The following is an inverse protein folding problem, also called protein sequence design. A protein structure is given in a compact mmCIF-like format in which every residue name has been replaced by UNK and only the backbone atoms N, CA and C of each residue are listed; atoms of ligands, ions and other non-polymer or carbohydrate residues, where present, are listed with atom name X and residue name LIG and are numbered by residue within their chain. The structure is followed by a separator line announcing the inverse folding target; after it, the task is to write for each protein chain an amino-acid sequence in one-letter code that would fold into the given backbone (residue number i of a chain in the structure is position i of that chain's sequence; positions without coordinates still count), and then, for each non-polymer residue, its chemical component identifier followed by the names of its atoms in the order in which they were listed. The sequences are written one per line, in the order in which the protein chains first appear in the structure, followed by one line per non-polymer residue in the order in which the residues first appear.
data_IF_779918582983
#
_entry.id   IF_779918582983
#
_cell.length_a   1.000
_cell.length_b   1.000
_cell.length_c   1.000
_cell.angle_alpha   90.00
_cell.angle_beta   90.00
_cell.angle_gamma   90.00
#
_symmetry.space_group_name_H-M   'P 1'
#
loop_
_entity.id
_entity.type
_entity.pdbx_description
1 polymer ?
#
# COMPACT_ATOMS: atom_id res chain seq x y z
N UNK A 1 18.13 -66.10 -21.78
CA UNK A 1 17.03 -66.73 -20.85
C UNK A 1 16.50 -65.27 -20.31
N UNK A 2 15.08 -64.99 -20.12
CA UNK A 2 13.68 -65.55 -19.73
C UNK A 2 13.92 -65.66 -18.20
N UNK A 3 12.64 -64.62 -17.28
CA UNK A 3 11.63 -64.25 -17.59
C UNK A 3 11.33 -64.10 -16.44
N UNK A 4 10.78 -63.05 -15.85
CA UNK A 4 9.91 -62.87 -14.68
C UNK A 4 9.31 -63.42 -12.99
N UNK A 5 8.23 -62.82 -12.56
CA UNK A 5 7.49 -61.85 -12.16
C UNK A 5 6.85 -60.69 -11.19
N UNK A 6 6.54 -59.94 -11.59
CA UNK A 6 5.56 -59.18 -10.52
C UNK A 6 4.98 -58.48 -9.29
N UNK A 7 4.15 -57.37 -9.88
CA UNK A 7 3.39 -56.44 -9.00
C UNK A 7 3.48 -56.49 -7.47
N UNK A 8 3.79 -55.22 -6.63
CA UNK A 8 2.05 -55.13 -5.69
C UNK A 8 2.23 -53.47 -5.44
N UNK A 9 1.19 -52.91 -5.70
CA UNK A 9 1.16 -51.16 -5.67
C UNK A 9 1.03 -51.05 -3.64
N UNK A 10 2.27 -49.71 -3.89
CA UNK A 10 2.34 -49.13 -2.29
C UNK A 10 1.63 -47.94 -2.71
N UNK A 11 0.71 -47.88 -1.87
CA UNK A 11 -0.15 -46.90 -1.47
C UNK A 11 0.33 -46.18 -0.27
N UNK A 12 1.96 -45.80 -0.31
CA UNK A 12 1.92 -44.83 1.25
C UNK A 12 1.75 -43.51 1.20
N UNK A 13 0.56 -43.13 1.77
CA UNK A 13 -0.46 -42.21 2.31
C UNK A 13 1.04 -41.63 3.28
N UNK A 14 1.44 -40.78 2.89
CA UNK A 14 2.86 -39.91 3.78
C UNK A 14 1.85 -38.91 4.67
N UNK A 15 1.61 -39.66 6.04
CA UNK A 15 0.55 -39.00 6.51
C UNK A 15 1.53 -37.91 7.48
N UNK A 16 0.23 -36.64 7.42
CA UNK A 16 -0.01 -34.99 7.65
C UNK A 16 0.04 -35.34 8.97
N UNK A 17 0.63 -36.04 9.73
CA UNK A 17 0.72 -35.85 11.46
C UNK A 17 1.85 -35.22 11.94
N UNK A 18 2.00 -34.19 12.61
CA UNK A 18 3.06 -33.34 13.17
C UNK A 18 3.16 -32.16 12.56
N UNK A 19 2.67 -31.34 12.12
CA UNK A 19 3.15 -29.88 12.33
C UNK A 19 3.03 -29.37 14.02
N UNK A 20 4.03 -30.09 14.51
CA UNK A 20 3.98 -29.41 16.01
C UNK A 20 4.95 -27.58 15.75
N UNK A 21 3.51 -26.66 17.13
CA UNK A 21 3.21 -25.52 16.45
C UNK A 21 4.75 -25.04 16.72
N UNK A 22 5.53 -24.06 15.21
CA UNK A 22 6.44 -23.39 15.10
C UNK A 22 6.33 -21.71 15.40
N UNK A 23 7.01 -21.89 16.16
CA UNK A 23 7.37 -20.66 17.29
C UNK A 23 7.79 -19.87 16.22
N UNK A 24 7.06 -18.77 15.51
CA UNK A 24 7.55 -18.46 14.34
C UNK A 24 7.71 -17.05 15.15
N UNK A 25 9.14 -16.03 15.34
CA UNK A 25 9.51 -15.08 15.99
C UNK A 25 8.54 -14.02 15.40
N UNK A 26 8.21 -12.68 16.43
CA UNK A 26 7.69 -11.63 16.02
C UNK A 26 7.44 -11.11 14.76
N UNK A 27 9.28 -11.22 14.16
CA UNK A 27 9.58 -10.48 13.67
C UNK A 27 8.97 -11.15 11.81
N UNK A 28 8.97 -12.82 11.62
CA UNK A 28 8.80 -13.59 10.98
C UNK A 28 7.12 -13.50 10.61
N UNK A 29 6.94 -13.08 12.07
CA UNK A 29 4.78 -13.15 11.81
C UNK A 29 4.61 -11.64 10.77
N UNK A 30 5.59 -10.72 10.99
CA UNK A 30 5.50 -9.54 9.94
C UNK A 30 5.15 -9.81 8.51
N UNK A 31 5.84 -10.50 8.32
CA UNK A 31 6.00 -11.62 6.85
C UNK A 31 4.32 -11.96 5.90
N UNK A 32 3.38 -12.23 7.25
CA UNK A 32 2.19 -12.86 7.17
C UNK A 32 1.18 -11.95 7.66
N UNK A 33 1.19 -10.62 7.64
CA UNK A 33 0.45 -9.49 8.31
C UNK A 33 0.29 -8.33 7.69
N UNK A 34 -0.84 -7.58 7.56
CA UNK A 34 -0.87 -6.51 6.90
C UNK A 34 -0.43 -5.59 8.36
N UNK A 35 0.38 -4.39 7.55
CA UNK A 35 1.29 -3.59 8.15
C UNK A 35 0.24 -2.61 9.55
N UNK A 36 0.76 -2.90 10.88
CA UNK A 36 0.11 -2.42 12.14
C UNK A 36 0.38 -1.17 12.37
N UNK A 37 1.58 -0.14 11.91
CA UNK A 37 2.00 0.74 11.97
C UNK A 37 1.32 2.02 10.79
N UNK A 38 1.00 2.95 11.29
CA UNK A 38 0.62 3.97 10.49
C UNK A 38 1.37 5.01 9.58
N UNK A 39 1.41 5.80 8.73
CA UNK A 39 2.30 6.69 8.50
C UNK A 39 2.11 7.69 9.22
N UNK A 40 3.11 8.65 9.88
CA UNK A 40 2.92 9.47 10.78
C UNK A 40 2.11 10.62 10.25
N UNK A 41 2.14 10.79 8.86
CA UNK A 41 0.73 12.22 7.97
C UNK A 41 1.11 11.82 6.63
N UNK A 42 0.62 13.24 6.80
CA UNK A 42 0.48 13.45 4.72
C UNK A 42 0.25 14.82 4.38
N UNK A 43 0.82 15.57 3.91
CA UNK A 43 0.81 17.43 3.31
C UNK A 43 0.57 17.19 1.99
N UNK A 44 -0.11 18.33 1.88
CA UNK A 44 -0.14 18.74 0.60
C UNK A 44 -0.52 20.21 0.17
N UNK A 45 -0.25 20.59 -0.86
CA UNK A 45 0.00 22.12 -1.28
C UNK A 45 -0.70 22.23 -2.93
N UNK A 46 -1.50 23.09 -3.26
CA UNK A 46 -2.24 22.89 -4.37
C UNK A 46 -1.35 24.07 -4.50
N UNK A 47 -0.85 24.32 -6.46
CA UNK A 47 -0.37 25.56 -7.04
C UNK A 47 -1.03 25.53 -7.96
N UNK A 48 -1.87 24.70 -8.41
CA UNK A 48 -2.33 24.64 -10.17
C UNK A 48 -3.35 25.66 -9.85
N UNK A 49 -3.31 26.78 -10.94
CA UNK A 49 -4.17 27.75 -10.88
C UNK A 49 -5.51 27.99 -11.85
N UNK A 50 -6.10 26.40 -12.15
CA UNK A 50 -6.83 26.04 -12.80
C UNK A 50 -8.31 25.29 -11.88
N UNK A 51 -9.38 25.37 -12.21
CA UNK A 51 -10.73 24.97 -11.59
C UNK A 51 -10.36 23.31 -12.11
N UNK A 52 -11.43 22.37 -11.12
CA UNK A 52 -11.24 21.70 -10.45
C UNK A 52 -10.34 20.66 -10.78
N UNK A 53 -8.52 21.05 -10.70
CA UNK A 53 -7.60 20.42 -10.88
C UNK A 53 -6.83 20.35 -9.77
N UNK A 54 -5.86 19.47 -9.10
CA UNK A 54 -5.18 19.89 -8.46
C UNK A 54 -3.25 19.34 -8.66
N UNK A 55 -2.68 20.15 -8.81
CA UNK A 55 -1.18 20.30 -9.40
C UNK A 55 -0.37 20.63 -7.57
N UNK A 56 0.93 19.89 -7.74
CA UNK A 56 1.61 20.54 -6.63
C UNK A 56 2.21 19.15 -6.20
N UNK A 57 2.69 19.13 -4.77
CA UNK A 57 3.60 18.25 -4.36
C UNK A 57 3.24 17.47 -2.92
N UNK A 58 2.88 16.35 -2.99
CA UNK A 58 2.38 15.46 -1.92
C UNK A 58 4.13 14.72 -0.67
N UNK A 59 4.03 15.60 0.39
CA UNK A 59 4.86 14.64 1.21
C UNK A 59 4.27 13.84 2.08
N UNK A 60 5.15 12.74 2.18
CA UNK A 60 4.36 12.03 3.32
C UNK A 60 5.31 11.45 4.37
N UNK A 61 4.98 11.78 5.42
CA UNK A 61 5.62 11.60 6.85
C UNK A 61 5.78 10.43 7.62
N UNK A 62 6.93 9.36 7.65
CA UNK A 62 7.49 8.06 7.57
C UNK A 62 6.77 7.80 8.92
N UNK A 63 6.38 6.29 8.68
CA UNK A 63 5.81 5.87 9.97
C UNK A 63 7.14 5.46 11.32
N UNK A 64 6.78 5.52 12.58
CA UNK A 64 7.76 5.44 13.48
C UNK A 64 8.70 4.40 13.68
N UNK A 65 7.86 3.36 12.95
CA UNK A 65 7.90 2.27 13.05
C UNK A 65 8.20 1.61 11.53
N UNK A 66 9.06 0.74 10.47
CA UNK A 66 8.80 0.21 9.11
C UNK A 66 9.22 -0.86 9.05
N UNK A 67 9.43 -1.99 9.78
CA UNK A 67 9.97 -3.42 9.89
C UNK A 67 8.84 -4.34 8.98
N UNK A 68 7.23 -3.69 9.36
CA UNK A 68 6.43 -4.51 8.73
C UNK A 68 6.13 -3.61 7.32
N UNK A 69 6.46 -2.55 7.23
CA UNK A 69 6.03 -1.74 5.83
C UNK A 69 7.09 -2.01 4.78
N UNK A 70 6.53 -2.06 3.63
CA UNK A 70 7.25 -1.65 2.03
C UNK A 70 7.04 -0.42 1.43
N UNK A 71 5.96 0.00 1.56
CA UNK A 71 5.40 1.19 0.68
C UNK A 71 4.61 2.11 1.25
N UNK A 72 3.97 3.32 1.02
CA UNK A 72 3.04 4.08 0.80
C UNK A 72 1.99 4.26 -0.25
N UNK A 73 1.30 4.17 0.06
CA UNK A 73 -0.03 3.94 -0.90
C UNK A 73 -0.79 5.24 -0.92
N UNK A 74 -0.04 6.63 -1.79
CA UNK A 74 -1.30 7.39 -1.80
C UNK A 74 -2.45 7.54 -1.89
N UNK A 75 -3.41 7.57 -1.76
CA UNK A 75 -5.27 7.42 -2.52
C UNK A 75 -6.12 9.03 -2.50
N UNK A 76 -7.09 9.38 -3.90
CA UNK A 76 -8.09 9.97 -3.06
C UNK A 76 -8.74 10.07 -1.87
N UNK A 77 -9.29 10.41 -1.09
CA UNK A 77 -10.40 10.19 -0.23
C UNK A 77 -11.43 10.86 0.03
N UNK A 78 -12.66 10.16 0.67
CA UNK A 78 -14.08 10.71 1.09
C UNK A 78 -13.80 10.79 2.56
N UNK A 79 -14.09 11.46 3.23
CA UNK A 79 -14.33 11.55 4.42
C UNK A 79 -13.93 10.41 5.37
N UNK A 80 -12.52 10.26 5.28
CA UNK A 80 -11.67 9.06 5.52
C UNK A 80 -12.23 7.76 5.45
N UNK A 81 -12.54 7.71 3.64
CA UNK A 81 -12.00 6.30 3.08
C UNK A 81 -11.69 6.73 1.96
N UNK A 82 -10.24 5.64 1.87
CA UNK A 82 -10.04 5.67 0.21
C UNK A 82 -11.21 5.08 -0.84
N UNK A 83 -10.27 6.06 -1.62
CA UNK A 83 -10.66 5.93 -3.31
C UNK A 83 -10.08 5.42 -4.07
N UNK A 84 -9.82 6.04 -5.54
CA UNK A 84 -8.93 5.31 -6.30
C UNK A 84 -7.34 5.78 -5.88
N UNK A 85 -6.44 4.71 -6.28
CA UNK A 85 -4.86 4.52 -6.13
C UNK A 85 -4.66 6.38 -7.23
N UNK A 86 -3.54 6.82 -6.48
CA UNK A 86 -2.84 7.83 -7.06
C UNK A 86 -1.69 7.61 -7.27
N UNK A 87 -0.66 7.18 -6.51
CA UNK A 87 0.88 6.38 -6.55
C UNK A 87 1.08 5.63 -5.21
N UNK A 88 1.99 4.56 -5.86
CA UNK A 88 2.66 3.73 -4.88
C UNK A 88 4.08 4.12 -4.33
N UNK A 89 4.45 4.73 -3.29
CA UNK A 89 5.67 4.97 -2.78
C UNK A 89 6.53 3.88 -1.96
N UNK A 90 7.31 3.89 -2.43
CA UNK A 90 8.65 3.33 -1.90
C UNK A 90 9.10 3.95 -0.42
N UNK A 91 9.22 2.82 0.32
CA UNK A 91 9.68 3.36 1.90
C UNK A 91 11.37 4.19 1.43
N UNK A 92 11.28 5.53 2.09
CA UNK A 92 12.84 6.04 2.30
C UNK A 92 13.27 6.02 3.51
N UNK A 93 14.59 6.49 4.22
CA UNK A 93 15.09 6.64 5.02
C UNK A 93 14.92 8.27 5.61
N UNK A 94 13.91 9.06 4.69
CA UNK A 94 13.16 10.42 5.09
C UNK A 94 11.73 10.32 3.85
N UNK A 95 11.58 12.09 4.87
CA UNK A 95 10.17 12.08 3.86
C UNK A 95 10.18 11.90 2.72
N UNK A 96 8.99 11.47 2.06
CA UNK A 96 8.76 10.76 1.11
C UNK A 96 8.25 12.06 -0.41
N UNK A 97 8.74 12.19 -0.93
CA UNK A 97 8.00 13.96 -1.76
C UNK A 97 7.68 13.33 -2.89
N UNK A 98 6.29 13.28 -3.63
CA UNK A 98 5.72 12.69 -4.78
C UNK A 98 4.71 14.18 -5.38
N UNK A 99 5.23 13.96 -6.97
CA UNK A 99 4.21 15.29 -7.63
C UNK A 99 3.67 14.91 -7.76
N UNK A 100 1.71 15.40 -7.55
CA UNK A 100 0.86 15.13 -8.03
C UNK A 100 0.38 15.94 -9.50
N UNK A 101 0.95 15.37 -10.62
CA UNK A 101 0.21 16.28 -11.52
C UNK A 101 0.23 14.84 -13.15
N UNK A 102 -1.12 15.72 -13.68
CA UNK A 102 -1.17 14.79 -15.31
C UNK A 102 -0.61 14.48 -15.67
N UNK A 103 -0.28 12.66 -15.84
CA UNK A 103 0.75 11.65 -16.56
C UNK A 103 0.78 12.13 -17.64
N UNK A 104 -0.19 12.42 -18.40
CA UNK A 104 -0.11 12.66 -20.21
C UNK A 104 0.61 14.51 -20.37
N UNK A 105 0.10 14.89 -19.72
CA UNK A 105 0.48 16.59 -19.24
C UNK A 105 0.64 16.98 -18.35
N UNK A 106 1.96 16.96 -18.42
CA UNK A 106 2.85 17.29 -17.10
C UNK A 106 3.02 18.90 -16.50
N UNK A 107 2.28 19.58 -17.66
CA UNK A 107 2.25 21.44 -17.28
C UNK A 107 0.61 21.22 -16.77
N UNK A 108 -0.12 20.09 -16.13
CA UNK A 108 -1.46 20.00 -16.06
C UNK A 108 -1.34 19.69 -14.46
N UNK A 109 -2.47 20.02 -13.73
CA UNK A 109 -2.98 19.17 -12.44
C UNK A 109 -3.67 17.87 -12.90
N UNK A 110 -4.26 17.02 -12.13
CA UNK A 110 -5.05 16.07 -12.00
C UNK A 110 -6.19 16.33 -11.51
N UNK A 111 -7.51 16.09 -12.53
CA UNK A 111 -8.78 16.13 -12.35
C UNK A 111 -9.34 16.03 -11.03
N UNK A 112 -9.86 15.76 -9.92
CA UNK A 112 -10.12 15.97 -8.96
C UNK A 112 -11.50 14.67 -8.97
N UNK A 113 -11.36 13.53 -8.63
CA UNK A 113 -12.47 12.73 -8.41
C UNK A 113 -13.98 12.97 -7.79
N UNK A 114 -15.26 12.71 -8.40
CA UNK A 114 -16.15 13.07 -7.88
C UNK A 114 -16.47 12.83 -6.34
N UNK A 115 -16.42 13.47 -5.50
CA UNK A 115 -16.60 13.44 -3.92
C UNK A 115 -15.03 13.27 -3.29
N UNK A 116 -14.45 12.96 -3.63
CA UNK A 116 -12.89 13.69 -3.41
C UNK A 116 -12.68 14.48 -2.59
N UNK A 117 -12.42 14.88 -0.87
CA UNK A 117 -12.15 16.01 -0.28
C UNK A 117 -10.88 15.69 0.54
N UNK A 118 -10.30 14.68 0.38
CA UNK A 118 -9.27 14.29 1.26
C UNK A 118 -8.11 13.49 -0.02
N UNK A 119 -6.83 13.87 0.64
CA UNK A 119 -5.28 12.68 0.19
C UNK A 119 -5.39 12.16 1.21
N UNK A 120 -5.43 10.21 1.14
CA UNK A 120 -4.79 9.44 2.18
C UNK A 120 -3.87 8.67 2.09
N UNK A 121 -3.09 8.48 2.84
CA UNK A 121 -1.84 7.56 2.31
C UNK A 121 -2.17 6.47 3.82
N UNK A 122 -2.10 5.11 3.05
CA UNK A 122 -1.64 3.88 3.58
C UNK A 122 -0.87 3.22 3.58
N UNK A 123 -0.17 2.75 4.51
CA UNK A 123 1.42 1.94 4.91
C UNK A 123 0.84 0.43 4.12
N UNK A 124 1.61 -0.08 3.50
CA UNK A 124 1.37 -1.30 3.17
C UNK A 124 2.37 -2.28 2.34
N UNK A 125 2.53 -3.72 2.37
CA UNK A 125 3.59 -4.46 2.23
C UNK A 125 2.43 -5.65 1.05
N UNK A 126 3.47 -6.83 0.72
CA UNK A 126 2.87 -7.92 -0.47
C UNK A 126 2.21 -8.57 0.60
N UNK A 127 1.04 -8.62 1.54
CA UNK A 127 0.36 -8.68 2.29
C UNK A 127 -0.88 -8.15 2.11
N UNK A 128 -1.14 -6.77 2.31
CA UNK A 128 -1.72 -6.02 1.83
C UNK A 128 -1.76 -4.22 2.40
N UNK A 129 -2.98 -3.68 2.73
CA UNK A 129 -2.16 -1.97 3.41
C UNK A 129 -3.36 -2.43 4.58
N UNK A 130 -3.02 -1.16 5.47
CA UNK A 130 -3.76 -0.73 6.25
C UNK A 130 -4.94 -0.08 5.28
N UNK A 131 -6.20 -0.18 6.55
CA UNK A 131 -7.55 0.31 6.10
C UNK A 131 -7.96 1.80 6.33
N UNK A 132 -6.94 2.32 7.40
CA UNK A 132 -7.26 3.74 8.47
C UNK A 132 -5.86 4.57 7.96
N UNK A 133 -5.61 5.16 7.63
CA UNK A 133 -4.46 5.85 7.85
C UNK A 133 -4.45 7.94 8.25
N UNK A 134 -3.68 8.25 7.91
CA UNK A 134 -3.25 10.10 8.06
C UNK A 134 -4.43 10.86 7.36
N UNK A 135 -5.10 11.49 6.83
CA UNK A 135 -5.63 12.60 5.93
C UNK A 135 -4.75 13.81 5.94
N UNK A 136 -5.47 14.56 4.59
CA UNK A 136 -4.93 15.94 4.47
C UNK A 136 -6.45 16.29 3.35
N UNK A 137 -6.65 17.26 4.07
CA UNK A 137 -8.07 17.62 2.81
C UNK A 137 -7.47 18.41 1.96
N UNK A 138 -8.28 18.65 0.85
CA UNK A 138 -7.84 18.94 -0.63
C UNK A 138 -8.66 19.96 -0.88
N UNK A 139 -7.78 21.64 -1.16
CA UNK A 139 -8.77 22.09 -1.46
C UNK A 139 -8.34 23.03 -3.13
N UNK A 140 -9.26 22.92 -3.52
CA UNK A 140 -9.08 23.70 -4.67
C UNK A 140 -8.86 25.17 -4.91
N UNK A 141 -8.10 25.73 -5.42
CA UNK A 141 -7.88 27.43 -4.77
C UNK A 141 -8.87 28.42 -5.43
N UNK A 142 -9.56 27.48 -6.57
CA UNK A 142 -10.68 28.14 -7.33
C UNK A 142 -11.83 27.85 -7.29
N UNK A 143 -12.19 27.35 -6.23
CA UNK A 143 -13.76 26.96 -6.26
C UNK A 143 -15.01 28.04 -6.16
#
# INVERSE_FOLDING_TARGET
PSLVPGHHHGLMKAGLHGATGANITAEERLLFTVPTHKAAGINFRDVDDRKNELFGTIEVFRAPDELDIQHYDVYWATDGKPGALIACLPKTLTTITHVLRDEARHERGVAIPFHANQLMVLTANGIGSMLVGPTVDIWDRFE
#
